data_IF_913100235810
#
_entry.id   IF_913100235810
#
_cell.length_a   1.000
_cell.length_b   1.000
_cell.length_c   1.000
_cell.angle_alpha   90.00
_cell.angle_beta   90.00
_cell.angle_gamma   90.00
#
_symmetry.space_group_name_H-M   'P 1'
#
loop_
_entity.id
_entity.type
_entity.pdbx_description
1 polymer ?
#
# COMPACT_ATOMS: atom_id res chain seq x y z
N UNK A 1 34.97 -4.83 18.07
CA UNK A 1 33.73 -3.89 18.95
C UNK A 1 33.09 -2.92 17.61
N UNK A 2 31.91 -3.01 17.62
CA UNK A 2 31.09 -2.27 16.92
C UNK A 2 31.36 -1.70 15.05
N UNK A 3 30.76 -2.73 14.97
CA UNK A 3 30.11 -2.52 13.30
C UNK A 3 29.33 -1.88 13.25
N UNK A 4 28.87 -0.93 11.60
CA UNK A 4 27.81 -0.53 11.55
C UNK A 4 27.64 -0.33 9.74
N UNK A 5 26.73 -1.47 9.17
CA UNK A 5 26.53 -1.50 8.17
C UNK A 5 25.23 -0.77 7.92
N UNK A 6 24.76 -0.44 6.75
CA UNK A 6 23.33 -0.13 5.97
C UNK A 6 22.63 0.71 6.33
N UNK A 7 21.61 1.13 5.10
CA UNK A 7 20.83 2.15 5.19
C UNK A 7 19.44 1.38 4.56
N UNK A 8 18.18 2.14 3.49
CA UNK A 8 17.55 3.09 3.68
C UNK A 8 16.12 3.59 3.58
N UNK A 9 15.57 4.49 3.72
CA UNK A 9 14.39 5.19 3.76
C UNK A 9 14.00 5.47 2.56
N UNK A 10 12.83 4.76 2.27
CA UNK A 10 11.67 5.18 1.30
C UNK A 10 11.04 6.46 1.18
N UNK A 11 10.75 7.12 -0.13
CA UNK A 11 9.28 6.79 -0.47
C UNK A 11 9.16 7.66 -1.79
N UNK A 12 8.05 6.54 -1.96
CA UNK A 12 7.54 6.49 -3.49
C UNK A 12 6.72 7.64 -3.50
N UNK A 13 6.69 8.25 -5.41
CA UNK A 13 5.68 9.71 -5.41
C UNK A 13 4.64 8.87 -6.58
N UNK A 14 3.48 8.61 -5.99
CA UNK A 14 2.40 8.21 -6.80
C UNK A 14 1.72 8.91 -7.53
N UNK A 15 1.63 9.33 -8.83
CA UNK A 15 0.68 10.24 -9.44
C UNK A 15 -1.30 9.74 -9.37
N UNK A 16 -1.15 10.51 -8.58
CA UNK A 16 -3.00 10.79 -8.38
C UNK A 16 -3.64 12.35 -9.21
N UNK A 17 -4.17 12.46 -10.72
CA UNK A 17 -4.97 13.21 -11.24
C UNK A 17 -6.29 13.04 -10.38
N UNK A 18 -7.27 14.61 -9.24
CA UNK A 18 -8.46 14.40 -9.32
C UNK A 18 -8.92 14.60 -10.55
N UNK A 19 -10.59 14.20 -10.84
CA UNK A 19 -10.92 13.92 -12.23
C UNK A 19 -12.06 15.64 -12.29
N UNK A 20 -11.75 16.44 -13.06
CA UNK A 20 -12.97 17.33 -13.36
C UNK A 20 -13.79 17.65 -14.45
N UNK A 21 -15.00 17.89 -14.31
CA UNK A 21 -16.50 17.47 -15.12
C UNK A 21 -16.12 19.23 -15.86
N UNK A 22 -16.30 18.85 -17.50
CA UNK A 22 -17.23 19.71 -18.17
C UNK A 22 -17.30 19.83 -19.72
N UNK A 23 -17.82 20.03 -20.54
CA UNK A 23 -19.39 20.30 -20.82
C UNK A 23 -20.06 20.17 -22.14
N UNK A 24 -21.10 19.70 -22.28
CA UNK A 24 -21.42 19.02 -23.99
C UNK A 24 -21.62 20.43 -24.21
N UNK A 25 -21.37 20.50 -25.34
CA UNK A 25 -22.04 22.02 -26.03
C UNK A 25 -22.48 21.39 -27.33
N UNK A 26 -24.16 21.97 -27.49
CA UNK A 26 -24.98 22.03 -28.89
C UNK A 26 -25.71 21.06 -29.51
N UNK A 27 -26.90 20.78 -29.27
CA UNK A 27 -27.97 21.46 -30.21
C UNK A 27 -27.90 20.94 -31.92
N UNK A 28 -29.42 20.18 -31.82
CA UNK A 28 -29.80 20.29 -33.26
C UNK A 28 -30.93 19.29 -33.01
N UNK A 29 -32.32 20.37 -33.70
CA UNK A 29 -33.09 19.70 -33.88
C UNK A 29 -33.44 18.96 -34.82
N UNK A 30 -34.92 18.16 -34.45
CA UNK A 30 -35.94 18.26 -35.48
C UNK A 30 -37.28 17.41 -35.15
N UNK A 31 -37.87 18.29 -35.56
CA UNK A 31 -39.68 17.73 -35.53
C UNK A 31 -39.54 17.16 -36.70
N UNK A 32 -40.39 16.11 -36.40
CA UNK A 32 -41.51 15.31 -37.79
C UNK A 32 -42.71 14.92 -36.55
N UNK A 33 -43.95 15.31 -36.85
CA UNK A 33 -45.18 14.85 -37.08
C UNK A 33 -45.71 13.50 -37.13
N UNK A 34 -46.36 12.42 -36.79
CA UNK A 34 -46.79 11.20 -37.28
C UNK A 34 -48.01 11.51 -36.37
N UNK A 35 -49.05 12.08 -37.00
CA UNK A 35 -50.22 11.00 -37.16
C UNK A 35 -50.19 10.17 -37.90
N UNK A 36 -50.64 8.96 -36.97
CA UNK A 36 -51.51 7.65 -37.33
C UNK A 36 -53.00 7.62 -36.32
N UNK A 37 -53.85 7.11 -36.78
CA UNK A 37 -54.58 6.59 -37.73
C UNK A 37 -55.29 5.33 -37.23
N UNK A 38 -56.65 5.73 -36.90
CA UNK A 38 -57.64 5.19 -36.73
C UNK A 38 -57.75 3.96 -37.63
N UNK A 39 -57.72 2.55 -37.07
CA UNK A 39 -57.55 1.19 -38.22
C UNK A 39 -59.29 1.22 -37.48
N UNK A 40 -59.68 0.87 -39.18
CA UNK A 40 -60.72 0.28 -39.72
C UNK A 40 -60.84 -0.83 -40.00
N UNK A 41 -61.83 -1.66 -39.75
CA UNK A 41 -62.04 -2.89 -40.19
C UNK A 41 -62.29 -3.10 -42.10
N UNK A 42 -61.57 -3.16 -42.53
CA UNK A 42 -62.08 -3.23 -44.07
C UNK A 42 -62.86 -4.66 -44.57
N UNK A 43 -64.02 -4.51 -45.11
CA UNK A 43 -64.55 -5.42 -46.04
C UNK A 43 -63.98 -5.43 -47.31
N UNK A 44 -63.64 -6.14 -47.92
CA UNK A 44 -63.66 -6.04 -49.65
C UNK A 44 -64.56 -7.27 -50.27
N UNK A 45 -65.63 -7.02 -50.92
CA UNK A 45 -66.71 -7.29 -52.06
C UNK A 45 -65.89 -9.07 -52.18
N UNK A 46 -66.88 -10.05 -51.98
CA UNK A 46 -66.50 -11.12 -53.47
C UNK A 46 -68.50 -11.42 -53.61
N UNK A 47 -69.10 -11.26 -55.19
CA UNK A 47 -70.06 -10.98 -55.28
C UNK A 47 -70.51 -12.07 -55.22
N UNK A 48 -72.07 -12.58 -55.28
CA UNK A 48 -73.15 -13.37 -56.30
C UNK A 48 -73.77 -14.82 -55.65
N UNK A 49 -74.95 -14.59 -55.19
CA UNK A 49 -75.53 -15.61 -54.82
C UNK A 49 -76.46 -15.60 -53.37
N UNK A 50 -78.17 -15.50 -54.59
CA UNK A 50 -79.49 -16.19 -53.26
C UNK A 50 -79.54 -15.06 -51.98
N UNK A 51 -80.63 -14.18 -52.31
CA UNK A 51 -81.59 -14.28 -51.89
C UNK A 51 -83.22 -14.21 -52.28
N UNK A 52 -83.93 -15.75 -52.01
CA UNK A 52 -85.24 -15.94 -52.13
C UNK A 52 -85.65 -16.23 -51.15
N UNK A 53 -86.92 -15.67 -51.36
CA UNK A 53 -88.12 -16.17 -50.47
C UNK A 53 -87.73 -15.82 -48.75
N UNK A 54 -88.90 -15.26 -48.10
CA UNK A 54 -90.57 -14.93 -48.15
C UNK A 54 -90.85 -14.78 -46.60
N UNK A 55 -91.06 -13.00 -46.35
CA UNK A 55 -92.55 -13.65 -45.39
C UNK A 55 -93.55 -13.35 -45.65
N UNK A 56 -94.30 -15.02 -45.72
CA UNK A 56 -95.63 -14.84 -46.29
C UNK A 56 -96.07 -16.30 -45.68
N UNK A 57 -96.67 -16.18 -44.80
CA UNK A 57 -97.84 -17.68 -44.70
C UNK A 57 -98.49 -16.90 -43.67
N UNK A 58 -99.92 -16.30 -43.80
CA UNK A 58 -101.37 -16.70 -44.43
C UNK A 58 -101.65 -17.42 -43.03
N UNK A 59 -102.46 -17.35 -42.19
CA UNK A 59 -104.02 -16.59 -42.49
C UNK A 59 -105.04 -17.86 -41.99
N UNK A 60 -105.67 -17.32 -40.98
CA UNK A 60 -107.03 -18.22 -40.82
C UNK A 60 -108.50 -16.53 -40.75
N UNK A 61 -108.94 -16.48 -41.78
CA UNK A 61 -110.15 -16.22 -41.91
C UNK A 61 -111.06 -16.65 -41.08
N UNK A 62 -112.02 -16.24 -40.17
CA UNK A 62 -113.37 -16.08 -39.71
C UNK A 62 -113.59 -14.58 -40.15
N UNK A 63 -114.43 -14.08 -41.16
CA UNK A 63 -115.80 -14.40 -41.36
C UNK A 63 -116.99 -14.20 -40.83
N UNK A 64 -117.69 -12.79 -41.02
CA UNK A 64 -118.76 -12.62 -40.85
C UNK A 64 -119.77 -11.83 -41.74
N UNK A 65 -120.67 -12.48 -42.50
CA UNK A 65 -121.19 -12.58 -43.59
C UNK A 65 -122.28 -11.41 -43.66
N UNK A 66 -122.64 -10.65 -44.74
CA UNK A 66 -123.40 -9.58 -44.84
C UNK A 66 -124.98 -9.80 -44.11
N UNK A 67 -125.65 -8.72 -43.21
CA UNK A 67 -126.90 -8.86 -43.27
C UNK A 67 -127.55 -8.03 -44.09
N UNK A 68 -128.33 -8.75 -44.82
CA UNK A 68 -129.19 -7.74 -45.65
C UNK A 68 -130.54 -8.17 -44.81
N UNK A 69 -130.85 -6.36 -44.42
CA UNK A 69 -132.16 -6.20 -43.55
C UNK A 69 -133.06 -6.73 -44.58
N UNK A 70 -133.76 -7.31 -43.91
CA UNK A 70 -135.17 -7.75 -44.19
C UNK A 70 -136.22 -7.77 -43.01
N UNK A 71 -137.56 -6.89 -43.39
CA UNK A 71 -138.08 -6.46 -42.06
C UNK A 71 -139.13 -7.45 -41.76
N UNK A 72 -139.79 -7.15 -40.85
CA UNK A 72 -141.62 -8.09 -40.16
C UNK A 72 -140.92 -9.59 -39.70
N UNK A 73 -141.33 -9.27 -38.31
CA UNK A 73 -142.17 -9.85 -37.46
C UNK A 73 -143.24 -11.19 -37.08
N UNK A 74 -142.86 -11.23 -35.86
CA UNK A 74 -143.86 -12.34 -34.88
C UNK A 74 -144.03 -13.68 -34.17
N UNK A 75 -143.37 -13.71 -32.82
CA UNK A 75 -144.26 -14.70 -32.15
C UNK A 75 -143.53 -16.15 -31.77
N UNK A 76 -143.36 -17.12 -30.63
CA UNK A 76 -143.42 -17.33 -29.48
C UNK A 76 -142.44 -17.72 -28.68
N UNK A 77 -143.19 -17.88 -27.13
CA UNK A 77 -142.38 -17.70 -25.65
C UNK A 77 -142.61 -19.69 -25.23
N UNK A 78 -141.30 -20.47 -24.94
CA UNK A 78 -141.29 -21.53 -23.77
C UNK A 78 -140.28 -21.68 -23.00
N UNK A 79 -139.07 -21.58 -23.74
CA UNK A 79 -137.57 -22.51 -23.53
C UNK A 79 -136.37 -21.69 -22.28
N UNK A 80 -137.05 -21.02 -21.35
CA UNK A 80 -135.91 -19.95 -20.70
C UNK A 80 -135.49 -20.48 -19.55
N UNK A 81 -135.99 -21.92 -18.76
CA UNK A 81 -135.15 -22.37 -17.29
C UNK A 81 -134.38 -23.49 -17.96
N UNK A 82 -134.85 -24.21 -18.46
CA UNK A 82 -133.94 -25.57 -19.05
C UNK A 82 -132.57 -24.89 -19.62
N UNK A 83 -132.52 -23.53 -20.26
CA UNK A 83 -131.11 -22.91 -20.72
C UNK A 83 -130.62 -22.71 -19.56
N UNK A 84 -131.31 -22.30 -18.48
CA UNK A 84 -130.12 -21.71 -17.46
C UNK A 84 -129.02 -22.73 -16.64
N UNK A 85 -129.91 -24.00 -15.94
CA UNK A 85 -129.26 -25.16 -15.80
C UNK A 85 -128.30 -25.65 -16.53
N UNK A 86 -128.63 -26.14 -17.92
CA UNK A 86 -127.57 -26.39 -18.79
C UNK A 86 -126.37 -24.95 -18.51
N UNK A 87 -126.26 -24.09 -18.62
CA UNK A 87 -125.31 -22.91 -18.44
C UNK A 87 -124.90 -22.86 -17.47
N UNK A 88 -125.01 -23.25 -16.42
CA UNK A 88 -124.21 -24.21 -15.28
C UNK A 88 -123.32 -25.19 -15.14
N UNK A 89 -124.02 -26.39 -15.97
CA UNK A 89 -123.53 -27.36 -16.13
C UNK A 89 -122.02 -27.22 -17.02
N UNK A 90 -122.49 -26.35 -18.12
CA UNK A 90 -121.92 -25.72 -19.09
C UNK A 90 -120.32 -25.34 -18.70
N UNK A 91 -120.87 -24.10 -17.73
CA UNK A 91 -119.95 -23.16 -16.72
C UNK A 91 -118.77 -24.16 -15.77
N UNK A 92 -119.73 -24.83 -15.36
CA UNK A 92 -118.58 -26.06 -14.67
C UNK A 92 -117.83 -26.81 -15.00
N UNK A 93 -118.27 -27.75 -16.54
CA UNK A 93 -116.76 -27.74 -17.51
C UNK A 93 -116.00 -27.32 -17.70
N UNK A 94 -116.24 -26.13 -18.56
CA UNK A 94 -115.33 -25.22 -18.48
C UNK A 94 -114.71 -24.91 -17.74
N UNK A 95 -114.85 -24.35 -16.14
CA UNK A 95 -113.81 -24.30 -15.01
C UNK A 95 -113.25 -25.54 -14.67
N UNK A 96 -113.49 -26.59 -14.99
CA UNK A 96 -112.89 -28.25 -14.67
C UNK A 96 -111.44 -27.92 -16.08
N UNK A 97 -111.99 -27.58 -17.55
CA UNK A 97 -111.60 -27.65 -18.34
C UNK A 97 -110.10 -26.63 -18.38
N UNK A 98 -110.94 -26.05 -17.78
CA UNK A 98 -109.65 -24.36 -17.11
C UNK A 98 -108.74 -24.94 -16.59
N UNK A 99 -109.15 -25.53 -15.36
CA UNK A 99 -107.95 -26.26 -14.08
C UNK A 99 -107.16 -27.14 -14.18
N UNK A 100 -107.72 -28.25 -15.50
CA UNK A 100 -106.83 -29.17 -16.07
C UNK A 100 -105.78 -28.59 -16.92
N UNK A 101 -106.64 -26.95 -17.64
CA UNK A 101 -105.12 -26.40 -19.03
C UNK A 101 -104.42 -25.97 -17.79
N UNK A 102 -104.78 -25.32 -16.48
CA UNK A 102 -103.62 -24.77 -15.69
C UNK A 102 -102.87 -25.66 -14.96
N UNK A 103 -103.07 -27.13 -14.56
CA UNK A 103 -102.44 -28.02 -14.09
C UNK A 103 -101.56 -28.48 -15.30
N UNK A 104 -101.73 -28.47 -16.87
CA UNK A 104 -100.91 -28.75 -17.60
C UNK A 104 -99.77 -27.80 -17.82
N UNK A 105 -100.41 -26.46 -17.77
CA UNK A 105 -99.77 -25.13 -17.96
C UNK A 105 -98.45 -25.33 -17.03
N UNK A 106 -98.99 -25.38 -15.27
CA UNK A 106 -98.05 -25.65 -14.41
C UNK A 106 -96.96 -26.64 -14.95
N UNK A 107 -97.28 -27.54 -15.14
CA UNK A 107 -96.19 -28.95 -15.66
C UNK A 107 -95.32 -28.33 -16.55
N UNK A 108 -95.94 -28.05 -17.63
CA UNK A 108 -95.01 -27.02 -18.73
C UNK A 108 -94.14 -26.13 -18.35
N UNK A 109 -94.32 -25.42 -17.31
CA UNK A 109 -93.61 -24.12 -17.01
C UNK A 109 -92.47 -24.57 -16.41
N UNK A 110 -92.87 -25.70 -15.39
CA UNK A 110 -91.78 -26.19 -14.84
C UNK A 110 -90.89 -27.20 -15.10
N UNK A 111 -90.88 -27.64 -16.64
CA UNK A 111 -90.43 -28.68 -17.79
C UNK A 111 -89.46 -27.18 -18.15
N UNK A 112 -90.02 -26.27 -18.97
CA UNK A 112 -89.42 -25.04 -19.10
C UNK A 112 -88.29 -24.38 -18.33
N UNK A 113 -88.65 -24.43 -16.67
CA UNK A 113 -87.44 -24.03 -16.03
C UNK A 113 -86.71 -25.13 -15.87
N UNK A 114 -87.12 -26.24 -15.86
CA UNK A 114 -85.77 -27.10 -16.06
C UNK A 114 -84.54 -27.38 -17.10
N UNK A 115 -85.64 -27.30 -17.88
CA UNK A 115 -84.58 -26.74 -19.79
C UNK A 115 -83.94 -25.55 -19.37
N UNK A 116 -84.25 -24.09 -19.29
CA UNK A 116 -83.52 -22.93 -18.80
C UNK A 116 -82.63 -23.23 -17.97
N UNK A 117 -82.95 -23.83 -16.57
CA UNK A 117 -81.65 -24.02 -15.88
C UNK A 117 -80.61 -25.35 -16.08
N UNK A 118 -81.10 -26.38 -16.91
CA UNK A 118 -79.73 -26.98 -17.76
C UNK A 118 -78.94 -26.25 -18.86
N UNK A 119 -80.03 -25.16 -19.40
CA UNK A 119 -79.22 -24.34 -20.33
C UNK A 119 -78.30 -23.52 -19.44
N UNK A 120 -78.69 -22.63 -19.26
CA UNK A 120 -77.89 -21.62 -18.05
C UNK A 120 -76.60 -22.46 -17.57
N UNK A 121 -76.61 -23.32 -16.60
CA UNK A 121 -75.55 -24.54 -16.67
C UNK A 121 -74.50 -24.89 -17.66
N UNK A 122 -75.26 -25.20 -18.63
CA UNK A 122 -74.17 -25.39 -19.89
C UNK A 122 -73.34 -24.24 -20.59
N UNK A 123 -74.25 -23.37 -20.75
CA UNK A 123 -73.46 -21.77 -21.11
C UNK A 123 -72.65 -21.80 -19.78
N UNK A 124 -72.47 -21.65 -18.43
CA UNK A 124 -71.69 -21.26 -17.44
C UNK A 124 -70.84 -22.26 -17.96
N UNK A 125 -70.53 -23.10 -17.87
CA UNK A 125 -69.73 -24.44 -17.95
C UNK A 125 -68.91 -24.32 -19.28
N UNK A 126 -69.64 -23.86 -20.14
CA UNK A 126 -68.85 -23.21 -21.55
C UNK A 126 -68.04 -21.88 -21.32
N UNK A 127 -69.15 -20.79 -21.12
CA UNK A 127 -68.19 -19.69 -20.57
C UNK A 127 -66.94 -20.18 -19.84
N UNK A 128 -66.86 -20.81 -18.62
CA UNK A 128 -65.49 -21.17 -17.83
C UNK A 128 -64.58 -21.68 -18.27
N UNK A 129 -64.58 -22.86 -19.22
CA UNK A 129 -64.01 -23.43 -20.42
C UNK A 129 -63.48 -22.81 -20.99
N UNK A 130 -64.23 -21.88 -21.53
CA UNK A 130 -63.50 -20.85 -22.76
C UNK A 130 -62.70 -19.84 -21.98
N UNK A 131 -62.98 -19.35 -20.72
CA UNK A 131 -62.27 -18.02 -20.49
C UNK A 131 -60.84 -19.10 -19.53
N UNK A 132 -61.08 -19.99 -19.48
CA UNK A 132 -59.70 -21.24 -18.89
C UNK A 132 -59.07 -21.25 -20.22
N UNK A 133 -59.50 -21.52 -21.54
CA UNK A 133 -58.62 -21.60 -22.87
C UNK A 133 -58.19 -20.01 -23.13
N UNK A 134 -58.87 -19.19 -23.06
CA UNK A 134 -58.29 -18.11 -23.33
C UNK A 134 -57.29 -17.57 -21.70
N UNK A 135 -57.27 -17.83 -20.89
CA UNK A 135 -56.45 -17.57 -19.95
C UNK A 135 -54.76 -18.49 -20.39
N UNK A 136 -55.11 -19.46 -20.51
CA UNK A 136 -53.88 -20.43 -20.95
C UNK A 136 -52.87 -19.64 -22.23
N UNK A 137 -54.04 -18.87 -23.66
CA UNK A 137 -53.62 -18.59 -24.19
C UNK A 137 -52.67 -17.46 -24.26
N UNK A 138 -53.47 -16.36 -23.02
CA UNK A 138 -52.54 -15.19 -22.53
C UNK A 138 -51.19 -15.62 -22.13
N UNK A 139 -51.03 -16.54 -20.83
CA UNK A 139 -49.80 -17.11 -20.54
C UNK A 139 -49.34 -17.86 -21.13
N UNK A 140 -49.41 -18.37 -22.29
CA UNK A 140 -48.73 -18.95 -23.20
C UNK A 140 -48.04 -17.38 -24.19
N UNK A 141 -49.01 -16.37 -24.55
CA UNK A 141 -48.01 -15.19 -24.90
C UNK A 141 -47.48 -14.73 -24.18
N UNK A 142 -47.81 -14.55 -23.19
CA UNK A 142 -46.65 -13.37 -22.07
C UNK A 142 -45.95 -14.36 -22.07
N UNK A 143 -45.47 -15.66 -22.05
CA UNK A 143 -44.40 -16.44 -22.07
C UNK A 143 -43.23 -16.44 -23.31
N UNK A 144 -44.12 -16.36 -24.43
CA UNK A 144 -43.33 -15.95 -25.34
C UNK A 144 -42.80 -14.38 -26.00
N UNK A 145 -44.04 -13.34 -25.42
CA UNK A 145 -43.37 -12.12 -25.02
C UNK A 145 -42.05 -11.90 -24.18
N UNK A 146 -42.05 -12.91 -23.29
CA UNK A 146 -40.89 -12.54 -22.64
C UNK A 146 -39.69 -13.46 -22.71
N UNK A 147 -39.64 -14.51 -23.96
CA UNK A 147 -38.24 -14.83 -24.02
C UNK A 147 -38.42 -13.86 -25.68
N UNK A 148 -38.87 -13.54 -26.20
CA UNK A 148 -38.66 -12.89 -27.37
C UNK A 148 -37.74 -10.96 -26.78
N UNK A 149 -38.38 -10.74 -25.90
CA UNK A 149 -37.88 -9.65 -25.18
C UNK A 149 -36.06 -10.44 -24.88
N UNK A 150 -36.11 -11.34 -24.14
CA UNK A 150 -34.81 -11.53 -23.35
C UNK A 150 -34.03 -11.62 -24.94
N UNK A 151 -34.29 -12.41 -25.96
CA UNK A 151 -33.41 -12.22 -27.13
C UNK A 151 -32.65 -11.07 -28.26
N UNK A 152 -34.29 -10.49 -27.68
CA UNK A 152 -34.06 -9.09 -28.68
C UNK A 152 -32.54 -8.08 -27.60
N UNK A 153 -32.48 -8.31 -26.25
CA UNK A 153 -31.81 -7.77 -25.95
C UNK A 153 -30.63 -8.09 -25.73
N UNK A 154 -30.04 -9.70 -25.82
CA UNK A 154 -29.18 -10.26 -26.43
C UNK A 154 -28.40 -9.86 -27.80
N UNK A 155 -29.59 -9.87 -28.39
CA UNK A 155 -29.17 -9.16 -29.72
C UNK A 155 -29.03 -8.03 -30.12
N UNK A 156 -29.10 -7.18 -29.10
CA UNK A 156 -29.00 -5.98 -29.11
C UNK A 156 -27.44 -5.38 -28.59
N UNK A 157 -27.32 -6.68 -27.26
CA UNK A 157 -26.05 -6.37 -26.76
C UNK A 157 -24.98 -6.82 -27.56
N UNK A 158 -25.09 -8.19 -28.43
CA UNK A 158 -24.12 -8.54 -29.42
C UNK A 158 -23.99 -7.81 -30.49
N UNK A 159 -24.71 -6.80 -31.07
CA UNK A 159 -24.93 -5.96 -32.10
C UNK A 159 -23.88 -4.97 -31.43
N UNK A 160 -24.20 -4.64 -30.21
CA UNK A 160 -23.25 -3.49 -29.56
C UNK A 160 -21.86 -3.57 -29.52
N UNK A 161 -21.38 -5.13 -29.52
CA UNK A 161 -20.13 -5.36 -29.38
C UNK A 161 -19.70 -5.55 -30.81
N UNK A 162 -20.16 -6.09 -31.93
CA UNK A 162 -19.67 -5.72 -32.74
C UNK A 162 -19.52 -4.43 -33.16
N UNK A 163 -20.57 -3.61 -33.28
CA UNK A 163 -20.39 -2.13 -33.46
C UNK A 163 -19.00 -1.58 -32.37
N UNK A 164 -18.55 -1.95 -31.22
CA UNK A 164 -16.96 -1.69 -30.92
C UNK A 164 -15.93 -2.60 -31.67
N UNK A 165 -16.23 -3.70 -31.85
CA UNK A 165 -15.38 -4.62 -32.88
C UNK A 165 -15.09 -4.08 -34.58
N UNK A 166 -16.34 -3.83 -34.68
CA UNK A 166 -15.84 -2.86 -35.95
C UNK A 166 -15.71 -1.47 -35.77
N UNK A 167 -15.78 -0.55 -34.80
CA UNK A 167 -15.14 0.82 -34.40
C UNK A 167 -13.67 0.43 -34.09
N UNK A 168 -13.25 -0.57 -33.26
CA UNK A 168 -11.95 -0.86 -32.95
C UNK A 168 -10.99 -1.57 -34.38
N UNK A 169 -11.63 -2.32 -35.39
CA UNK A 169 -11.06 -3.06 -36.34
C UNK A 169 -10.69 -1.53 -37.37
N UNK A 170 -11.71 -0.50 -37.18
CA UNK A 170 -11.40 0.86 -38.09
C UNK A 170 -10.63 1.39 -37.97
N UNK A 171 -10.47 1.46 -36.77
CA UNK A 171 -9.08 2.16 -36.19
C UNK A 171 -7.77 1.32 -36.16
N UNK A 172 -7.55 0.43 -35.93
CA UNK A 172 -6.42 -0.60 -36.25
C UNK A 172 -6.31 -0.68 -37.74
N UNK A 173 -6.95 -0.45 -38.58
CA UNK A 173 -6.92 -0.40 -39.95
C UNK A 173 -6.65 0.89 -40.33
N UNK A 174 -7.10 2.05 -39.81
CA UNK A 174 -6.62 3.33 -39.87
C UNK A 174 -5.02 3.46 -39.42
N UNK A 175 -4.89 3.09 -38.08
CA UNK A 175 -3.64 3.40 -37.41
C UNK A 175 -2.49 2.29 -38.12
N UNK A 176 -2.76 1.04 -39.02
CA UNK A 176 -1.88 0.37 -39.77
C UNK A 176 -1.83 0.89 -41.06
N UNK A 177 -2.59 1.91 -41.81
CA UNK A 177 -2.83 2.67 -42.94
C UNK A 177 -1.90 3.83 -42.40
N UNK A 178 -1.83 4.36 -41.41
CA UNK A 178 -0.85 5.45 -41.37
C UNK A 178 0.62 5.22 -41.06
N UNK A 179 0.45 3.92 -40.15
CA UNK A 179 2.07 3.22 -39.99
C UNK A 179 2.44 2.99 -41.03
N UNK A 180 1.68 2.01 -42.33
CA UNK A 180 2.01 1.79 -43.69
C UNK A 180 2.54 3.19 -44.43
N UNK A 181 2.14 4.64 -44.02
CA UNK A 181 2.60 5.62 -44.82
C UNK A 181 4.01 6.28 -44.07
N UNK A 182 4.32 5.73 -43.38
CA UNK A 182 5.12 6.62 -42.20
C UNK A 182 6.37 6.07 -41.53
N UNK A 183 6.19 3.98 -41.89
CA UNK A 183 7.32 3.17 -41.61
C UNK A 183 7.56 2.74 -43.02
N UNK A 184 8.53 3.17 -43.53
CA UNK A 184 9.33 2.73 -44.39
C UNK A 184 9.83 1.90 -43.74
N UNK A 185 10.16 0.31 -43.79
CA UNK A 185 10.64 -0.63 -42.90
C UNK A 185 12.36 -0.56 -42.95
N UNK A 186 12.65 -0.40 -44.09
CA UNK A 186 14.03 -0.22 -44.61
C UNK A 186 14.57 0.64 -43.63
N UNK A 187 14.19 1.74 -43.54
CA UNK A 187 14.52 3.33 -42.97
C UNK A 187 14.43 3.04 -41.57
N UNK A 188 14.04 2.32 -40.75
CA UNK A 188 13.99 1.82 -39.26
C UNK A 188 14.79 0.52 -39.10
N UNK A 189 14.42 0.09 -40.23
CA UNK A 189 16.09 -1.52 -39.81
C UNK A 189 17.20 -0.48 -39.77
N UNK A 190 17.50 0.25 -40.63
CA UNK A 190 18.79 1.18 -40.69
C UNK A 190 19.00 1.54 -39.45
N UNK A 191 17.92 2.29 -38.76
CA UNK A 191 18.10 3.13 -37.96
C UNK A 191 18.73 2.42 -36.53
N UNK A 192 17.47 0.93 -36.65
CA UNK A 192 17.88 0.31 -35.45
C UNK A 192 19.51 -0.18 -35.39
N UNK A 193 19.66 -0.82 -36.47
CA UNK A 193 21.05 -0.80 -36.82
C UNK A 193 22.20 -0.15 -36.41
N UNK A 194 22.09 1.34 -36.77
CA UNK A 194 22.92 2.46 -36.41
C UNK A 194 23.16 2.29 -35.17
N UNK A 195 21.33 2.46 -34.37
CA UNK A 195 21.20 2.41 -33.38
C UNK A 195 21.97 1.56 -32.60
N UNK A 196 21.85 -0.23 -32.59
CA UNK A 196 22.64 -1.11 -31.78
C UNK A 196 24.30 -0.86 -32.52
N UNK A 197 24.57 -0.39 -33.45
CA UNK A 197 26.18 -0.77 -33.70
C UNK A 197 26.89 0.59 -32.73
N UNK A 198 26.30 1.53 -32.53
CA UNK A 198 26.52 2.73 -31.95
C UNK A 198 26.50 2.31 -29.90
N UNK A 199 25.18 1.48 -29.86
CA UNK A 199 25.29 0.81 -28.62
C UNK A 199 26.21 -0.03 -28.26
N UNK A 200 26.91 -0.81 -28.85
CA UNK A 200 27.85 -2.05 -29.40
C UNK A 200 29.40 -0.78 -28.85
N UNK A 201 29.54 0.23 -29.69
CA UNK A 201 30.43 1.12 -29.04
C UNK A 201 30.32 1.52 -27.98
N UNK A 202 29.57 2.14 -27.70
CA UNK A 202 29.24 2.20 -26.18
C UNK A 202 29.57 1.80 -24.94
N UNK A 203 28.88 0.36 -24.88
CA UNK A 203 29.50 -0.81 -24.31
C UNK A 203 30.70 -1.10 -24.01
N UNK A 204 31.77 -1.29 -25.36
CA UNK A 204 32.90 -1.41 -25.72
C UNK A 204 33.52 -0.31 -24.90
N UNK A 205 33.39 0.82 -25.10
CA UNK A 205 33.69 2.03 -24.53
C UNK A 205 34.11 1.67 -22.90
N UNK A 206 32.65 1.69 -22.51
CA UNK A 206 32.31 1.03 -20.94
C UNK A 206 33.22 0.40 -20.02
N UNK A 207 33.15 -0.94 -21.04
CA UNK A 207 34.21 -2.03 -20.97
C UNK A 207 35.44 -1.73 -20.57
N UNK A 208 36.08 -1.22 -21.57
CA UNK A 208 37.34 -0.42 -21.56
C UNK A 208 37.77 0.57 -20.29
N UNK A 209 36.78 1.84 -20.39
CA UNK A 209 36.83 2.38 -19.19
C UNK A 209 37.22 1.83 -18.00
N UNK A 210 36.09 0.65 -17.71
CA UNK A 210 35.71 0.15 -16.51
C UNK A 210 37.17 -0.94 -15.93
N UNK A 211 38.16 -1.56 -17.10
CA UNK A 211 38.87 -2.35 -17.13
C UNK A 211 40.17 -1.26 -16.62
N UNK A 212 40.14 -0.12 -16.97
CA UNK A 212 41.18 0.59 -16.77
C UNK A 212 40.74 0.93 -14.99
N UNK A 213 39.87 1.66 -14.95
CA UNK A 213 39.34 1.85 -13.64
C UNK A 213 39.92 0.67 -12.54
N UNK A 214 39.71 -0.79 -12.81
CA UNK A 214 39.97 -2.00 -12.33
C UNK A 214 41.64 -1.90 -11.70
N UNK A 215 42.66 -1.65 -13.27
CA UNK A 215 43.83 -1.55 -13.52
C UNK A 215 44.83 -0.42 -12.19
N UNK A 216 43.87 0.77 -12.10
CA UNK A 216 43.93 1.85 -11.26
C UNK A 216 43.69 1.40 -9.85
N UNK A 217 42.80 0.70 -9.41
CA UNK A 217 42.16 0.53 -8.01
C UNK A 217 43.37 -0.32 -7.39
N UNK A 218 43.54 -1.62 -8.67
CA UNK A 218 44.61 -2.81 -8.29
C UNK A 218 46.15 -1.60 -7.98
N UNK A 219 46.70 -1.03 -8.40
CA UNK A 219 47.78 -0.13 -8.60
C UNK A 219 47.99 0.49 -7.06
N UNK A 220 46.73 1.71 -6.88
CA UNK A 220 46.37 1.98 -5.28
C UNK A 220 45.89 1.34 -4.44
N UNK A 221 45.80 0.12 -4.54
CA UNK A 221 46.00 -1.29 -3.10
C UNK A 221 47.14 -1.38 -2.94
N UNK A 222 47.71 -1.99 -4.46
CA UNK A 222 49.23 -1.95 -3.85
C UNK A 222 50.09 -1.21 -3.77
N UNK A 223 49.83 0.12 -3.86
CA UNK A 223 50.58 1.66 -2.96
C UNK A 223 49.93 1.29 -1.66
N UNK A 224 48.87 1.10 -0.97
CA UNK A 224 48.09 1.19 0.09
C UNK A 224 48.79 0.15 0.91
N UNK A 225 49.03 -0.94 0.49
CA UNK A 225 49.62 -1.83 0.95
C UNK A 225 51.21 -1.76 1.32
N UNK A 226 51.99 -1.20 0.52
CA UNK A 226 53.45 -0.30 0.41
C UNK A 226 53.41 0.16 1.48
N UNK A 227 52.37 1.58 1.53
CA UNK A 227 52.84 2.87 2.47
C UNK A 227 52.18 2.05 3.89
N UNK A 228 51.32 0.47 4.32
CA UNK A 228 51.22 0.70 5.27
C UNK A 228 52.29 -0.14 6.08
N UNK A 229 53.36 -1.18 4.95
CA UNK A 229 54.42 -1.44 5.53
C UNK A 229 55.64 -0.27 5.42
N UNK A 230 55.51 0.25 5.12
CA UNK A 230 56.73 1.34 5.69
C UNK A 230 56.55 2.14 6.70
N UNK A 231 54.91 2.49 6.92
CA UNK A 231 54.68 2.68 7.77
C UNK A 231 54.64 1.93 9.38
N UNK A 232 54.53 1.02 9.01
CA UNK A 232 54.88 0.14 10.03
C UNK A 232 56.60 -0.16 10.48
N UNK A 233 57.25 -0.15 9.48
CA UNK A 233 58.57 -0.08 9.68
C UNK A 233 59.50 1.25 10.29
N UNK A 234 58.56 2.73 9.91
CA UNK A 234 58.98 3.74 10.87
C UNK A 234 58.79 3.72 12.13
N UNK A 235 57.22 3.11 12.38
CA UNK A 235 57.05 3.58 13.62
C UNK A 235 57.53 2.15 14.46
N UNK A 236 58.23 1.08 13.91
CA UNK A 236 58.95 0.33 15.11
C UNK A 236 60.44 0.54 15.48
N UNK A 237 60.89 1.43 13.83
CA UNK A 237 61.99 2.07 14.26
C UNK A 237 62.32 3.14 15.28
N UNK A 238 61.13 4.11 15.25
CA UNK A 238 60.81 5.09 16.02
C UNK A 238 60.41 4.76 17.63
N UNK A 239 60.08 3.80 17.87
CA UNK A 239 59.72 2.89 18.65
C UNK A 239 61.13 2.60 19.36
N UNK A 240 61.79 1.81 18.82
CA UNK A 240 63.35 1.43 19.51
C UNK A 240 63.99 2.84 19.99
N UNK A 241 64.21 3.47 18.98
CA UNK A 241 65.02 4.69 19.32
C UNK A 241 64.20 5.30 20.63
N UNK A 242 63.02 5.75 20.74
CA UNK A 242 62.31 6.06 21.93
C UNK A 242 63.14 5.02 23.33
N UNK A 243 63.10 4.20 23.13
CA UNK A 243 63.53 3.15 24.24
C UNK A 243 64.98 3.10 24.67
N UNK A 244 65.38 3.59 23.71
CA UNK A 244 67.12 3.63 23.55
C UNK A 244 67.63 4.80 24.17
N UNK A 245 66.43 5.62 23.73
CA UNK A 245 66.96 7.31 24.53
C UNK A 245 66.27 7.55 25.96
N UNK A 246 64.89 6.44 25.91
CA UNK A 246 64.69 6.47 27.48
C UNK A 246 65.79 6.11 28.29
N UNK A 247 66.44 5.04 27.94
CA UNK A 247 67.24 4.17 28.72
C UNK A 247 68.65 4.71 28.93
N UNK A 248 68.86 5.91 28.39
CA UNK A 248 70.44 6.79 27.99
C UNK A 248 70.18 7.37 28.74
N UNK A 249 68.75 8.09 29.11
CA UNK A 249 68.06 9.08 30.34
C UNK A 249 68.11 8.87 31.15
N UNK A 250 67.98 7.72 31.33
CA UNK A 250 67.84 6.76 32.68
C UNK A 250 69.04 6.80 33.52
N UNK A 251 70.08 5.99 32.67
CA UNK A 251 71.46 5.89 32.86
C UNK A 251 71.88 7.13 33.38
N UNK A 252 71.98 8.20 32.47
CA UNK A 252 72.48 9.66 33.07
C UNK A 252 72.02 10.13 34.33
N UNK A 253 70.61 10.63 34.61
CA UNK A 253 70.05 10.68 35.69
C UNK A 253 70.85 9.84 37.03
N UNK A 254 70.79 8.19 36.60
CA UNK A 254 71.47 7.35 37.54
C UNK A 254 72.59 8.48 37.85
N UNK A 255 73.70 8.55 37.24
CA UNK A 255 75.14 8.88 37.32
C UNK A 255 75.21 10.62 37.80
N UNK A 256 74.06 11.44 37.35
CA UNK A 256 73.65 12.75 38.50
C UNK A 256 73.43 12.27 39.49
N UNK A 257 72.25 11.32 40.39
CA UNK A 257 72.23 10.95 41.81
C UNK A 257 73.48 10.79 42.30
N UNK A 258 74.29 10.30 42.02
CA UNK A 258 75.60 9.08 42.18
C UNK A 258 76.50 10.44 42.29
N UNK A 259 76.71 11.27 41.47
CA UNK A 259 77.73 12.60 41.70
C UNK A 259 77.22 13.85 42.67
N UNK A 260 75.73 13.81 42.62
CA UNK A 260 75.14 14.84 43.32
C UNK A 260 75.16 13.98 45.19
N UNK A 261 75.37 13.09 45.06
CA UNK A 261 75.51 11.96 46.79
C UNK A 261 76.83 12.14 47.21
N UNK A 262 78.09 11.84 46.23
CA UNK A 262 79.31 12.45 45.93
C UNK A 262 79.65 13.60 46.75
N UNK A 263 78.97 14.63 45.68
CA UNK A 263 79.31 15.84 45.96
C UNK A 263 78.65 16.49 47.34
N UNK A 264 77.29 15.91 47.98
CA UNK A 264 77.15 16.02 49.13
C UNK A 264 78.15 15.12 50.42
N UNK A 265 78.66 14.28 50.40
CA UNK A 265 79.52 13.95 50.70
C UNK A 265 81.11 14.74 50.94
N UNK A 266 81.27 14.96 50.41
CA UNK A 266 82.42 16.46 49.64
C UNK A 266 82.53 17.56 50.54
N UNK A 267 81.20 18.49 50.45
CA UNK A 267 80.73 18.78 51.03
C UNK A 267 80.81 19.26 52.51
N UNK A 268 80.23 18.06 52.93
CA UNK A 268 80.40 17.86 54.22
C UNK A 268 81.60 17.66 54.75
N UNK A 269 82.80 16.54 54.49
CA UNK A 269 84.16 17.19 54.93
C UNK A 269 85.03 17.87 54.27
N UNK A 270 84.26 18.98 53.64
CA UNK A 270 85.06 20.54 53.08
C UNK A 270 84.25 21.34 54.35
N UNK A 271 82.77 21.42 55.06
CA UNK A 271 82.74 21.83 55.90
C UNK A 271 83.87 21.76 57.16
N UNK A 272 83.88 19.99 57.69
CA UNK A 272 84.59 19.76 58.63
C UNK A 272 85.72 20.19 58.71
N UNK A 273 86.46 20.00 57.67
CA UNK A 273 87.46 20.56 57.57
C UNK A 273 87.94 22.34 57.90
N UNK A 274 87.11 22.92 57.34
CA UNK A 274 86.80 24.43 57.53
C UNK A 274 86.56 24.73 59.03
N UNK A 275 86.20 23.86 59.91
CA UNK A 275 85.84 24.15 61.09
C UNK A 275 87.00 23.71 61.75
N UNK A 276 87.53 22.45 61.41
CA UNK A 276 89.15 22.10 61.71
C UNK A 276 89.74 23.49 61.68
N UNK A 277 90.08 23.33 60.70
CA UNK A 277 90.91 25.36 60.37
C UNK A 277 90.94 26.15 61.77
N UNK A 278 89.74 26.24 61.51
CA UNK A 278 89.54 27.76 62.73
C UNK A 278 89.57 26.82 64.05
N UNK A 279 89.66 25.88 64.16
CA UNK A 279 89.89 25.34 66.06
C UNK A 279 91.67 25.57 66.06
N UNK A 280 92.09 24.93 65.07
CA UNK A 280 93.86 24.98 64.85
C UNK A 280 94.30 26.58 64.85
N UNK A 281 93.04 27.62 64.27
CA UNK A 281 93.36 29.18 64.66
C UNK A 281 93.19 29.60 66.01
N UNK A 282 92.84 29.14 66.66
CA UNK A 282 92.72 29.98 68.03
C UNK A 282 93.69 30.56 68.58
N UNK A 283 93.66 32.18 68.98
CA UNK A 283 94.70 32.57 69.26
C UNK A 283 95.34 32.12 70.94
N UNK A 284 94.34 31.40 71.47
CA UNK A 284 94.57 30.63 72.67
C UNK A 284 95.40 29.81 72.64
N UNK A 285 96.61 29.18 71.73
CA UNK A 285 97.90 28.50 71.72
C UNK A 285 98.66 28.81 72.53
N UNK A 286 99.32 27.54 73.80
CA UNK A 286 99.91 28.16 74.43
C UNK A 286 101.24 27.80 73.87
N UNK A 287 102.75 28.89 73.95
CA UNK A 287 103.48 28.83 73.19
C UNK A 287 104.80 28.39 74.41
N UNK A 288 105.45 27.40 74.31
CA UNK A 288 106.30 26.99 75.16
C UNK A 288 107.90 26.95 74.81
N UNK A 289 108.97 27.15 75.95
CA UNK A 289 110.30 27.53 75.37
C UNK A 289 110.69 26.20 74.61
N UNK A 290 110.94 25.17 75.21
CA UNK A 290 111.30 23.95 75.27
C UNK A 290 110.95 22.84 76.27
N UNK A 291 111.18 21.30 75.81
CA UNK A 291 110.83 20.38 76.65
C UNK A 291 110.16 20.64 77.63
N UNK A 292 111.30 21.90 78.85
CA UNK A 292 110.82 22.16 80.29
C UNK A 292 108.87 22.97 80.33
N UNK A 293 108.59 22.53 79.08
CA UNK A 293 107.27 23.64 79.16
C UNK A 293 107.11 25.07 79.74
N UNK A 294 107.76 25.69 79.43
CA UNK A 294 107.33 27.55 80.47
C UNK A 294 107.33 28.02 79.31
N UNK A 295 106.55 28.75 79.82
CA UNK A 295 105.66 29.70 78.92
C UNK A 295 106.67 30.86 78.34
N UNK A 296 106.82 30.76 76.59
CA UNK A 296 107.39 31.85 76.06
C UNK A 296 106.99 33.56 76.44
N UNK A 297 107.65 34.28 76.60
CA UNK A 297 108.13 35.41 76.90
C UNK A 297 107.29 36.49 75.62
N UNK A 298 106.36 37.36 76.18
CA UNK A 298 105.22 37.99 74.91
C UNK A 298 106.64 39.22 73.96
N UNK A 299 107.38 40.08 74.56
CA UNK A 299 108.22 40.52 73.89
C UNK A 299 109.36 40.40 73.26
N UNK A 300 109.97 39.07 72.74
CA UNK A 300 110.84 38.99 72.10
C UNK A 300 111.02 39.68 70.49
N UNK A 301 112.45 39.49 70.60
CA UNK A 301 112.49 40.26 69.16
C UNK A 301 112.72 38.77 68.15
N UNK A 302 112.74 37.38 68.25
CA UNK A 302 112.73 36.48 67.32
C UNK A 302 111.53 35.41 67.88
N UNK A 303 110.73 35.05 66.90
CA UNK A 303 109.57 34.25 67.01
C UNK A 303 110.13 32.64 67.36
N UNK A 304 110.42 32.24 68.56
CA UNK A 304 110.92 31.06 68.60
C UNK A 304 109.82 30.17 70.12
N UNK A 305 109.39 28.56 70.05
CA UNK A 305 109.12 28.26 70.75
C UNK A 305 108.13 27.42 70.20
N UNK A 306 107.69 26.26 70.65
CA UNK A 306 106.94 24.94 70.31
C UNK A 306 105.29 25.68 70.97
N UNK A 307 104.32 25.14 69.59
CA UNK A 307 103.07 25.40 70.17
C UNK A 307 102.32 24.14 70.47
N UNK A 308 101.26 23.93 71.67
CA UNK A 308 101.17 23.20 72.29
C UNK A 308 99.61 23.08 71.98
N UNK A 309 99.73 22.00 71.34
CA UNK A 309 97.95 21.78 70.38
C UNK A 309 97.52 20.39 71.40
N UNK A 310 96.08 20.56 71.61
CA UNK A 310 95.68 19.46 72.21
C UNK A 310 95.26 18.38 71.24
N UNK A 311 95.44 16.96 72.41
CA UNK A 311 95.31 15.99 71.69
C UNK A 311 93.79 16.03 71.15
N UNK A 312 93.26 16.24 71.80
CA UNK A 312 91.61 16.17 70.88
C UNK A 312 91.39 16.88 69.27
N UNK A 313 92.20 17.79 69.57
CA UNK A 313 92.60 18.51 68.20
C UNK A 313 93.23 17.86 67.10
N UNK A 314 94.23 16.94 67.60
CA UNK A 314 94.98 16.44 66.27
C UNK A 314 94.33 15.01 66.23
N UNK A 315 93.73 14.15 66.85
CA UNK A 315 92.97 13.39 66.63
C UNK A 315 91.99 13.98 65.97
N UNK A 316 90.99 15.05 65.70
CA UNK A 316 89.94 14.98 65.15
C UNK A 316 90.47 15.42 63.16
N UNK A 317 91.76 16.22 63.56
CA UNK A 317 92.50 16.26 62.20
C UNK A 317 92.48 15.17 61.50
N UNK A 318 93.19 14.07 62.22
CA UNK A 318 93.25 12.96 61.60
C UNK A 318 92.11 11.85 61.14
N UNK A 319 91.24 12.40 61.49
CA UNK A 319 90.11 11.70 61.41
C UNK A 319 89.08 12.41 60.31
N UNK A 320 89.90 13.55 59.81
CA UNK A 320 89.76 14.38 58.59
C UNK A 320 90.21 13.31 57.11
N UNK A 321 91.28 12.82 57.35
CA UNK A 321 92.06 12.17 56.92
C UNK A 321 91.65 11.50 55.79
N UNK A 322 91.95 11.03 54.71
CA UNK A 322 91.45 9.89 53.86
C UNK A 322 92.05 8.80 54.25
N UNK A 323 91.21 7.49 54.41
CA UNK A 323 91.44 6.40 54.68
C UNK A 323 93.15 5.87 54.70
N UNK A 324 93.70 6.21 53.40
CA UNK A 324 94.94 5.76 52.39
C UNK A 324 96.45 6.35 53.50
N UNK A 325 95.71 7.81 53.85
CA UNK A 325 96.64 8.61 54.24
C UNK A 325 96.58 8.29 55.87
N UNK A 326 95.77 7.79 56.61
CA UNK A 326 95.85 8.06 57.69
C UNK A 326 96.91 6.76 57.92
N UNK A 327 96.59 5.42 56.97
CA UNK A 327 97.75 4.31 57.71
C UNK A 327 99.11 4.65 57.03
N UNK A 328 99.53 5.55 56.33
CA UNK A 328 100.78 6.69 55.96
C UNK A 328 101.25 6.92 56.50
N UNK A 329 100.48 7.68 57.87
CA UNK A 329 100.56 8.68 58.48
C UNK A 329 101.13 7.74 60.26
N UNK A 330 100.38 6.69 59.96
CA UNK A 330 100.84 5.54 61.21
C UNK A 330 101.92 5.03 61.07
N UNK A 331 102.43 4.77 59.96
CA UNK A 331 103.60 4.05 59.52
C UNK A 331 104.69 5.01 59.53
N UNK A 332 104.91 6.18 59.19
CA UNK A 332 105.87 7.03 58.93
C UNK A 332 106.29 7.46 60.93
N UNK A 333 105.40 7.28 61.85
CA UNK A 333 105.46 7.39 63.39
C UNK A 333 105.87 6.08 63.82
N UNK A 334 105.73 5.48 62.97
CA UNK A 334 106.35 4.02 63.61
C UNK A 334 107.60 3.53 63.18
N UNK A 335 107.87 3.91 61.76
CA UNK A 335 109.56 3.96 61.46
C UNK A 335 110.33 5.17 62.28
N UNK A 336 110.07 6.05 62.37
CA UNK A 336 110.72 7.33 63.54
C UNK A 336 110.55 6.80 65.05
N UNK A 337 109.81 5.45 65.57
CA UNK A 337 110.01 5.40 66.60
C UNK A 337 111.31 4.05 67.16
N UNK A 338 111.49 3.21 66.07
CA UNK A 338 112.25 2.35 65.96
C UNK A 338 114.01 2.91 65.25
#
# INVERSE_FOLDING_TARGET
MVDRHAPPFTRSSICTRMPAVRGSTGKGSDRTLLQHAVITYGSPNAEAGSRFFNPVVEGVRTGEERIIVKDEGRRSLSDCDAIAIRKIEQLSAELQLTQQKLRQKERDEMKLRRKLSVTELNVEEMTSRHNHLVDNFFGLTDIYRGHIGRQNTELRFLCGKLKEYDSAFTKLRNEKAANALTNDPEHKDDSIRVENERLKDRVKALVDEKDELTKMVRQLQGEKEDNIKTFSNIRSKLTADIMDTQKQLHDANKKIKELLDDSATADTLVQQTRLFVQMVCQPDFHVVKDTSLEPVDRDRDVPSGFVLVPLTVMLQGYSLLPATNREDLVLSYQHRLM
#
